data_IF_379402278614
#
_entry.id   IF_379402278614
#
_cell.length_a   1.000
_cell.length_b   1.000
_cell.length_c   1.000
_cell.angle_alpha   90.00
_cell.angle_beta   90.00
_cell.angle_gamma   90.00
#
_symmetry.space_group_name_H-M   'P 1'
#
loop_
_entity.id
_entity.type
_entity.pdbx_description
1 polymer ?
#
# COMPACT_ATOMS: atom_id res chain seq x y z
N UNK A 1 -4.99 -28.73 -15.42
CA UNK A 1 -4.33 -27.54 -15.98
C UNK A 1 -4.02 -26.73 -14.71
N UNK A 2 -2.57 -26.77 -14.95
CA UNK A 2 -1.44 -25.49 -13.97
C UNK A 2 -1.74 -24.17 -14.20
N UNK A 3 -2.58 -23.26 -13.20
CA UNK A 3 -2.84 -22.20 -12.63
C UNK A 3 -0.79 -21.80 -13.26
N UNK A 4 -0.76 -20.84 -14.44
CA UNK A 4 0.74 -20.28 -14.35
C UNK A 4 0.96 -19.53 -12.83
N UNK A 5 1.74 -19.75 -12.33
CA UNK A 5 2.32 -19.20 -11.18
C UNK A 5 3.04 -17.87 -11.55
N UNK A 6 2.06 -16.93 -11.29
CA UNK A 6 2.67 -15.52 -11.12
C UNK A 6 3.72 -15.41 -10.74
N UNK A 7 4.95 -15.14 -11.51
CA UNK A 7 6.23 -14.73 -10.95
C UNK A 7 6.40 -14.19 -9.72
N UNK A 8 6.56 -15.23 -8.47
CA UNK A 8 6.64 -14.11 -7.26
C UNK A 8 7.88 -13.56 -6.92
N UNK A 9 7.51 -12.32 -6.94
CA UNK A 9 8.67 -11.92 -6.57
C UNK A 9 9.51 -12.86 -5.68
N UNK A 10 10.95 -13.00 -6.23
CA UNK A 10 11.96 -13.78 -5.47
C UNK A 10 12.34 -13.01 -4.12
N UNK A 11 12.33 -12.12 -4.17
CA UNK A 11 12.75 -11.43 -2.73
C UNK A 11 11.65 -11.03 -1.62
N UNK A 12 9.91 -11.30 -2.03
CA UNK A 12 9.05 -11.64 -0.98
C UNK A 12 9.00 -12.45 0.58
N UNK A 13 9.07 -12.09 0.94
CA UNK A 13 9.53 -13.29 2.32
C UNK A 13 7.71 -14.42 1.72
N UNK A 14 7.89 -15.52 2.35
CA UNK A 14 7.25 -16.98 2.23
C UNK A 14 6.82 -16.78 3.24
N UNK A 15 7.06 -16.21 4.34
CA UNK A 15 6.64 -16.51 5.70
C UNK A 15 6.07 -15.42 6.61
N UNK A 16 5.36 -14.97 7.34
CA UNK A 16 5.02 -14.36 8.39
C UNK A 16 6.23 -13.32 8.98
N UNK A 17 6.78 -12.48 8.93
CA UNK A 17 7.55 -11.43 9.80
C UNK A 17 7.41 -10.32 10.01
N UNK A 18 8.62 -9.71 10.70
CA UNK A 18 8.38 -8.31 11.69
C UNK A 18 9.18 -7.48 11.24
N UNK A 19 9.00 -6.49 10.87
CA UNK A 19 10.15 -5.34 10.73
C UNK A 19 10.41 -4.17 11.54
N UNK A 20 11.60 -4.10 11.89
CA UNK A 20 11.93 -2.85 12.49
C UNK A 20 12.72 -2.01 11.68
N UNK A 21 12.03 -0.39 11.56
CA UNK A 21 13.28 0.54 10.94
C UNK A 21 13.34 1.62 11.88
N UNK A 22 14.35 1.74 12.26
CA UNK A 22 15.24 2.56 13.09
C UNK A 22 16.28 3.45 13.06
N UNK A 23 16.27 4.61 13.26
CA UNK A 23 17.23 5.88 13.14
C UNK A 23 16.41 7.03 13.88
N UNK A 24 17.65 7.83 13.65
CA UNK A 24 17.56 9.36 14.06
C UNK A 24 16.04 10.18 13.64
N UNK A 25 15.56 11.29 14.25
CA UNK A 25 15.16 11.90 13.75
C UNK A 25 14.88 12.41 12.38
N UNK A 26 14.43 12.67 11.56
CA UNK A 26 14.36 13.21 10.72
C UNK A 26 15.41 12.24 9.46
N UNK A 27 15.79 11.27 9.52
CA UNK A 27 16.36 10.22 8.83
C UNK A 27 16.17 9.93 7.79
N UNK A 28 14.32 10.34 7.84
CA UNK A 28 13.72 9.70 5.94
C UNK A 28 13.11 8.05 6.18
N UNK A 29 12.97 7.93 7.63
CA UNK A 29 12.50 6.23 8.05
C UNK A 29 11.40 6.20 7.68
N UNK A 30 9.73 7.15 7.72
CA UNK A 30 8.55 7.01 6.86
C UNK A 30 8.91 7.13 5.30
N UNK A 31 9.60 8.21 4.94
CA UNK A 31 9.25 8.25 3.34
C UNK A 31 10.25 6.94 2.91
N UNK A 32 11.26 6.21 3.66
CA UNK A 32 11.35 4.71 2.91
C UNK A 32 10.57 3.57 3.55
N UNK A 33 9.71 3.64 3.93
CA UNK A 33 8.80 2.90 4.10
C UNK A 33 7.60 3.30 3.09
N UNK A 34 7.11 4.86 3.04
CA UNK A 34 6.00 4.94 1.68
C UNK A 34 6.65 4.25 0.91
N UNK A 35 7.69 4.69 0.35
CA UNK A 35 8.40 4.32 -1.28
C UNK A 35 8.24 2.98 -1.06
N UNK A 36 8.89 1.84 -0.02
CA UNK A 36 8.19 0.72 -0.03
C UNK A 36 6.36 0.13 -0.36
N UNK A 37 5.75 0.76 0.25
CA UNK A 37 4.18 0.63 -0.15
C UNK A 37 3.61 1.38 -1.20
N UNK A 38 3.91 2.44 -1.99
CA UNK A 38 3.93 2.92 -3.27
C UNK A 38 4.36 2.58 -4.78
N UNK A 39 5.46 1.96 -4.27
CA UNK A 39 6.46 0.89 -5.17
C UNK A 39 6.57 1.66 -6.39
N UNK A 40 6.95 0.85 -7.85
CA UNK A 40 6.52 1.11 -8.85
C UNK A 40 5.56 1.81 -9.32
N UNK A 41 4.40 1.53 -8.59
CA UNK A 41 3.06 1.70 -9.10
C UNK A 41 2.18 2.96 -9.12
N UNK A 42 2.69 3.56 -7.86
CA UNK A 42 2.91 4.86 -7.59
C UNK A 42 3.24 6.49 -8.77
N UNK A 43 4.47 6.22 -9.59
CA UNK A 43 4.58 7.19 -10.33
C UNK A 43 4.16 6.88 -11.65
N UNK A 44 3.85 5.57 -12.20
CA UNK A 44 2.43 5.35 -13.15
C UNK A 44 1.24 5.83 -12.94
N UNK A 45 0.76 5.63 -12.04
CA UNK A 45 -0.71 5.66 -11.79
C UNK A 45 -1.03 7.77 -11.35
N UNK A 46 -0.10 8.16 -10.61
CA UNK A 46 0.27 9.99 -10.30
C UNK A 46 -0.29 10.50 -11.37
N UNK A 47 -0.43 10.61 -12.43
CA UNK A 47 -0.29 11.00 -14.11
C UNK A 47 -2.07 10.54 -14.39
N UNK A 48 -2.64 9.82 -13.64
CA UNK A 48 -4.13 9.41 -14.06
C UNK A 48 -4.93 9.87 -12.41
N UNK A 49 -3.84 9.76 -10.89
CA UNK A 49 -4.55 10.39 -9.82
C UNK A 49 -4.91 11.97 -10.26
N UNK A 50 -3.87 12.75 -10.90
CA UNK A 50 -3.69 14.07 -10.45
C UNK A 50 -4.53 14.96 -11.76
N UNK A 51 -5.24 13.98 -12.77
CA UNK A 51 -5.92 14.16 -13.71
C UNK A 51 -5.21 14.25 -15.08
N UNK A 52 -4.31 14.64 -14.81
CA UNK A 52 -3.33 14.72 -16.11
C UNK A 52 -3.55 14.10 -17.78
N UNK A 53 -3.74 13.16 -16.93
CA UNK A 53 -4.29 11.52 -17.97
C UNK A 53 -5.92 11.43 -18.28
N UNK A 54 -6.40 12.69 -18.18
CA UNK A 54 -7.98 12.92 -18.11
C UNK A 54 -8.33 12.37 -19.64
N UNK A 55 -9.21 11.76 -20.04
CA UNK A 55 -9.40 11.47 -21.32
C UNK A 55 -8.15 10.59 -22.38
N UNK A 56 -7.12 10.53 -21.66
CA UNK A 56 -6.02 9.28 -22.44
C UNK A 56 -7.09 7.78 -22.75
N UNK A 57 -6.45 7.48 -23.90
CA UNK A 57 -6.92 6.18 -24.10
C UNK A 57 -5.82 5.19 -22.74
N UNK A 58 -6.28 4.10 -22.12
CA UNK A 58 -5.50 3.14 -21.53
C UNK A 58 -4.55 2.33 -22.23
N UNK A 59 -3.36 2.21 -21.97
CA UNK A 59 -2.57 1.13 -22.66
C UNK A 59 -2.82 -0.07 -22.95
N UNK A 60 -2.81 -0.77 -24.05
CA UNK A 60 -3.08 -1.96 -23.82
C UNK A 60 -2.13 -3.06 -23.21
N UNK A 61 -2.28 -3.56 -22.25
CA UNK A 61 -1.33 -4.87 -21.97
C UNK A 61 -1.60 -4.60 -19.79
N UNK A 62 -3.40 -4.56 -20.09
CA UNK A 62 -3.43 -4.89 -18.46
C UNK A 62 -2.41 -4.36 -17.20
N UNK A 63 -2.48 -4.46 -16.45
CA UNK A 63 -2.25 -4.28 -15.16
C UNK A 63 -0.29 -3.95 -14.67
N UNK A 64 0.22 -4.71 -15.81
CA UNK A 64 1.51 -4.82 -16.02
C UNK A 64 2.40 -3.47 -16.17
N UNK A 65 1.73 -2.61 -17.02
CA UNK A 65 1.77 -1.10 -17.51
C UNK A 65 1.89 -0.11 -16.34
N UNK A 66 0.85 -0.35 -15.24
CA UNK A 66 0.61 0.58 -14.21
C UNK A 66 1.48 -0.11 -13.30
N UNK A 67 2.34 -0.63 -12.82
CA UNK A 67 3.73 -0.84 -12.06
C UNK A 67 3.15 -1.84 -11.18
N UNK A 68 4.14 -2.17 -10.17
CA UNK A 68 3.85 -2.77 -9.05
C UNK A 68 4.32 -2.45 -7.78
N UNK A 69 3.44 -2.30 -6.04
CA UNK A 69 3.50 -2.01 -5.19
C UNK A 69 4.84 -3.06 -4.61
N UNK A 70 5.86 -2.30 -4.12
CA UNK A 70 7.12 -3.64 -3.60
C UNK A 70 6.62 -4.41 -2.14
N UNK A 71 5.38 -4.25 -1.19
CA UNK A 71 5.08 -4.38 -0.21
C UNK A 71 3.71 -4.51 -0.50
N UNK A 72 3.32 -5.93 -1.24
CA UNK A 72 2.06 -6.07 -1.40
C UNK A 72 0.85 -6.33 -0.28
N UNK A 73 0.30 -5.36 0.38
CA UNK A 73 -0.98 -6.07 0.86
C UNK A 73 -2.27 -5.52 0.80
N UNK A 74 -3.45 -6.66 1.03
CA UNK A 74 -4.64 -6.35 1.43
C UNK A 74 -5.37 -5.17 1.55
N UNK A 75 -5.06 -4.87 3.13
CA UNK A 75 -5.46 -4.24 4.45
C UNK A 75 -4.00 -3.43 4.59
N UNK A 76 -4.09 -1.91 4.53
CA UNK A 76 -3.27 -1.24 5.44
C UNK A 76 -3.73 -0.59 6.06
N UNK A 77 -3.42 -0.88 7.63
CA UNK A 77 -3.50 -0.04 8.76
C UNK A 77 -2.04 0.90 9.60
N UNK A 78 -2.41 2.21 9.67
CA UNK A 78 -1.02 3.03 10.26
C UNK A 78 -1.93 3.44 11.74
N UNK A 79 -0.99 3.16 12.69
CA UNK A 79 -1.09 3.03 13.72
C UNK A 79 0.25 4.89 14.10
N UNK A 80 -0.78 5.67 14.00
CA UNK A 80 -0.11 7.07 14.51
C UNK A 80 -0.63 7.81 15.48
N UNK A 81 0.14 8.55 16.22
CA UNK A 81 0.49 9.99 17.24
C UNK A 81 -0.32 10.83 16.23
N UNK A 82 0.44 11.18 15.32
CA UNK A 82 0.26 12.32 14.60
C UNK A 82 -0.46 12.16 13.34
N UNK A 83 -1.68 12.44 13.60
CA UNK A 83 -2.43 11.63 12.09
C UNK A 83 -2.49 12.78 11.06
N UNK A 84 -2.46 13.96 10.93
CA UNK A 84 -2.13 15.39 10.39
C UNK A 84 -0.65 15.01 9.45
N UNK A 85 0.31 13.94 9.44
CA UNK A 85 1.31 13.94 8.45
C UNK A 85 0.73 13.47 7.17
N UNK A 86 1.26 15.04 5.95
CA UNK A 86 0.84 15.03 4.89
C UNK A 86 1.50 13.51 4.21
N UNK A 87 2.08 13.01 4.22
CA UNK A 87 2.87 11.37 4.10
C UNK A 87 1.66 10.50 3.98
N UNK A 88 0.95 10.61 5.43
CA UNK A 88 -0.03 9.43 5.26
C UNK A 88 -1.53 9.71 4.79
N UNK A 89 -1.57 11.00 4.57
CA UNK A 89 -2.78 11.54 3.65
C UNK A 89 -2.45 11.09 1.92
N UNK A 90 -1.31 11.41 1.69
CA UNK A 90 -0.48 10.77 0.19
C UNK A 90 -1.00 9.31 -0.18
N UNK A 91 -0.32 8.55 1.00
CA UNK A 91 -0.56 7.20 0.84
C UNK A 91 -2.16 6.62 1.27
N UNK A 92 -2.78 7.91 1.98
CA UNK A 92 -4.20 7.21 1.75
C UNK A 92 -5.16 7.25 0.37
N UNK A 93 -4.45 8.30 0.05
CA UNK A 93 -5.11 9.08 -1.69
C UNK A 93 -4.49 7.98 -2.69
N UNK A 94 -3.61 7.28 -2.40
CA UNK A 94 -3.27 6.31 -3.34
C UNK A 94 -3.97 4.61 -3.15
N UNK A 95 -4.12 4.37 -2.06
CA UNK A 95 -4.74 3.47 -1.83
C UNK A 95 -6.17 3.43 -2.56
N UNK A 96 -7.12 4.74 -1.52
CA UNK A 96 -7.89 4.74 -2.18
C UNK A 96 -8.21 4.77 -3.70
N UNK A 97 -7.60 5.59 -4.43
CA UNK A 97 -7.36 5.70 -5.88
C UNK A 97 -7.67 4.05 -6.43
N UNK A 98 -6.44 3.60 -6.39
CA UNK A 98 -6.28 2.09 -6.87
C UNK A 98 -7.61 1.60 -6.06
N UNK A 99 -8.06 1.21 -5.12
CA UNK A 99 -9.64 0.76 -4.82
C UNK A 99 -10.80 0.88 -5.36
N UNK A 100 -10.78 1.97 -6.10
CA UNK A 100 -11.91 2.76 -6.49
C UNK A 100 -12.66 2.37 -7.64
N UNK A 101 -12.08 1.74 -8.79
CA UNK A 101 -12.88 1.11 -9.63
C UNK A 101 -12.19 0.26 -10.25
N UNK A 102 -13.22 -0.86 -9.94
CA UNK A 102 -12.98 -2.25 -10.56
C UNK A 102 -12.71 -2.54 -11.78
N UNK A 103 -12.81 -1.83 -12.63
CA UNK A 103 -12.83 -2.15 -14.40
C UNK A 103 -11.46 -1.07 -14.55
N UNK A 104 -10.81 -0.24 -13.65
CA UNK A 104 -9.84 0.44 -13.79
C UNK A 104 -8.38 -0.83 -13.88
N UNK A 105 -7.42 -0.88 -14.93
CA UNK A 105 -6.53 -1.73 -14.89
C UNK A 105 -5.71 -1.85 -13.87
N UNK A 106 -5.49 -0.48 -13.10
CA UNK A 106 -4.32 -0.49 -12.09
C UNK A 106 -5.34 -0.88 -10.55
N UNK A 107 -6.54 -1.56 -10.59
CA UNK A 107 -7.32 -2.10 -9.60
C UNK A 107 -6.75 -2.91 -8.81
N UNK A 108 -6.85 -2.53 -7.55
CA UNK A 108 -6.53 -3.22 -6.18
C UNK A 108 -7.59 -3.45 -5.26
N UNK A 109 -7.77 -4.96 -4.65
CA UNK A 109 -8.67 -4.66 -3.93
C UNK A 109 -8.29 -4.43 -2.40
N UNK A 110 -7.99 -3.19 -2.02
CA UNK A 110 -6.80 -2.91 -1.15
C UNK A 110 -7.84 -2.01 0.00
N UNK A 111 -7.54 -1.73 0.87
CA UNK A 111 -7.96 -1.05 2.03
C UNK A 111 -6.90 0.05 2.96
N UNK A 112 -7.23 0.95 3.03
CA UNK A 112 -6.48 1.89 3.71
C UNK A 112 -7.04 2.34 5.23
N UNK A 113 -6.54 2.38 6.48
CA UNK A 113 -6.86 3.22 7.93
C UNK A 113 -5.88 3.55 8.37
N UNK A 114 -5.99 4.79 8.79
CA UNK A 114 -4.74 5.88 10.07
C UNK A 114 -6.00 5.44 11.16
N UNK A 115 -5.15 5.20 12.04
CA UNK A 115 -6.09 4.98 13.70
C UNK A 115 -5.01 5.56 14.23
N UNK A 116 -5.84 6.23 15.44
CA UNK A 116 -5.03 6.49 16.72
C UNK A 116 -4.57 5.26 17.87
N UNK A 117 -3.14 5.43 18.62
CA UNK A 117 -2.76 4.40 19.53
C UNK A 117 -4.33 4.05 20.72
N UNK A 118 -4.99 4.42 20.67
CA UNK A 118 -6.24 4.23 21.35
C UNK A 118 -7.31 3.20 20.86
N UNK A 119 -7.01 3.39 19.27
CA UNK A 119 -7.86 2.27 18.65
C UNK A 119 -7.43 1.28 18.13
N UNK A 120 -6.24 0.66 18.80
CA UNK A 120 -5.67 -0.42 18.46
C UNK A 120 -6.27 -1.77 18.03
N UNK A 121 -6.26 -2.56 17.25
CA UNK A 121 -7.33 -3.56 16.25
C UNK A 121 -6.72 -4.65 17.16
N UNK A 122 -8.11 -5.52 17.68
CA UNK A 122 -7.88 -6.47 18.12
C UNK A 122 -7.61 -7.47 17.16
N UNK A 123 -5.76 -8.46 17.31
CA UNK A 123 -5.59 -9.40 17.00
C UNK A 123 -6.30 -10.17 16.59
N UNK A 124 -7.07 -11.18 17.13
CA UNK A 124 -8.27 -11.94 16.87
C UNK A 124 -9.37 -11.41 15.83
N UNK A 125 -9.28 -10.19 15.27
CA UNK A 125 -10.19 -9.88 14.08
C UNK A 125 -9.44 -9.85 12.48
N UNK A 126 -8.19 -10.22 13.25
CA UNK A 126 -7.33 -10.27 11.45
C UNK A 126 -7.50 -12.17 11.28
N UNK A 127 -7.85 -12.81 12.12
CA UNK A 127 -7.93 -14.49 11.89
C UNK A 127 -8.81 -14.47 10.84
N UNK A 128 -8.80 -15.35 9.99
CA UNK A 128 -9.32 -16.24 9.03
C UNK A 128 -10.36 -15.31 8.04
N UNK A 129 -9.61 -13.69 7.62
CA UNK A 129 -9.84 -12.78 6.94
C UNK A 129 -9.59 -13.22 5.50
N UNK A 130 -9.00 -14.34 5.25
CA UNK A 130 -8.01 -14.65 4.11
C UNK A 130 -7.70 -13.69 3.06
N UNK A 131 -7.41 -11.94 4.40
CA UNK A 131 -6.12 -11.56 4.07
C UNK A 131 -5.23 -10.72 4.40
N UNK A 132 -4.30 -10.23 3.60
CA UNK A 132 -3.16 -9.61 3.88
C UNK A 132 -2.99 -8.26 4.83
N UNK A 133 -2.81 -8.00 5.93
CA UNK A 133 -2.96 -7.18 6.44
C UNK A 133 -1.47 -6.84 6.81
N UNK A 134 -0.96 -5.07 6.62
CA UNK A 134 -0.26 -4.63 6.94
C UNK A 134 -0.33 -3.91 8.22
N UNK A 135 0.12 -3.84 9.88
CA UNK A 135 -0.09 -2.76 10.14
C UNK A 135 1.29 -2.23 10.80
N UNK A 136 1.20 -0.69 10.08
CA UNK A 136 2.58 0.07 10.71
C UNK A 136 2.69 1.08 11.95
N UNK A 137 3.42 0.96 13.10
CA UNK A 137 3.32 1.78 13.76
C UNK A 137 4.50 3.15 13.57
N UNK A 138 3.55 4.03 13.46
CA UNK A 138 4.51 5.19 13.60
C UNK A 138 4.51 6.26 14.78
N UNK A 139 5.85 6.50 14.85
CA UNK A 139 5.50 7.87 16.05
C UNK A 139 4.85 7.94 17.44
N UNK A 140 4.96 6.52 18.27
CA UNK A 140 3.88 5.75 19.60
C UNK A 140 4.60 6.64 20.38
N UNK A 141 5.79 7.76 20.46
CA UNK A 141 6.23 8.13 21.43
C UNK A 141 6.08 9.18 21.67
#
# INVERSE_FOLDING_TARGET
>A
ETIPSKKQNQFAPRHPFRLLVAGTSESGKTSMVVHLLLGSKYPKIYPWMSGEKHGYKIPKGGSKNFGERYIPCDDLIVVAQHQDEELWEAVQCFYEFIAMDKQAPWYENVRFKLIGPGELPNISSFKETGRFTLIIFDDLA
#
